data_IF_589774822702
#
_entry.id   IF_589774822702
#
_cell.length_a   1.000
_cell.length_b   1.000
_cell.length_c   1.000
_cell.angle_alpha   90.00
_cell.angle_beta   90.00
_cell.angle_gamma   90.00
#
_symmetry.space_group_name_H-M   'P 1'
#
loop_
_entity.id
_entity.type
_entity.pdbx_description
1 polymer ?
#
# COMPACT_ATOMS: atom_id res chain seq x y z
N UNK A 1 -2.07 -21.15 4.76
CA UNK A 1 -2.60 -20.40 5.81
C UNK A 1 -1.62 -19.78 6.96
N UNK A 2 -1.59 -18.29 7.09
CA UNK A 2 -1.03 -17.57 8.06
C UNK A 2 -0.88 -18.39 9.18
N UNK A 3 0.21 -18.18 9.61
CA UNK A 3 0.69 -19.37 10.75
C UNK A 3 1.32 -18.80 12.03
N UNK A 4 1.79 -17.58 12.05
CA UNK A 4 2.42 -16.71 13.06
C UNK A 4 2.10 -15.31 12.54
N UNK A 5 1.59 -14.56 13.44
CA UNK A 5 1.32 -12.81 13.83
C UNK A 5 2.21 -12.81 14.90
N UNK A 6 3.00 -11.50 14.53
CA UNK A 6 3.36 -11.02 15.36
C UNK A 6 2.85 -9.41 15.43
N UNK A 7 2.52 -8.56 16.33
CA UNK A 7 1.99 -7.75 16.93
C UNK A 7 2.48 -6.33 16.49
N UNK A 8 2.52 -5.23 16.01
CA UNK A 8 3.57 -4.14 15.98
C UNK A 8 2.91 -3.01 16.47
N UNK A 9 1.09 -2.77 16.45
CA UNK A 9 0.77 -1.28 16.43
C UNK A 9 -1.24 -1.63 17.06
N UNK A 10 -1.54 -0.94 17.59
CA UNK A 10 -2.86 -0.83 17.21
C UNK A 10 -3.33 0.88 16.61
N UNK A 11 -3.52 0.63 15.11
CA UNK A 11 -3.56 1.73 14.39
C UNK A 11 -5.16 3.32 15.09
N UNK A 12 -5.04 4.51 14.70
CA UNK A 12 -5.90 5.11 15.34
C UNK A 12 -7.62 4.77 14.97
N UNK A 13 -7.72 3.56 14.21
CA UNK A 13 -9.23 2.97 14.36
C UNK A 13 -8.98 2.00 15.37
N UNK A 14 -8.45 1.60 16.02
CA UNK A 14 -8.13 0.70 17.10
C UNK A 14 -8.58 -0.86 16.66
N UNK A 15 -7.58 -0.50 15.47
CA UNK A 15 -7.63 -2.13 14.45
C UNK A 15 -6.19 -2.63 14.70
N UNK A 16 -6.21 -4.32 14.89
CA UNK A 16 -4.62 -4.63 14.92
C UNK A 16 -3.62 -4.42 13.38
N UNK A 17 -2.35 -4.15 13.65
CA UNK A 17 -1.81 -4.16 12.83
C UNK A 17 -0.55 -5.19 13.51
N UNK A 18 -0.41 -5.99 12.25
CA UNK A 18 0.60 -6.85 12.71
C UNK A 18 1.82 -7.53 11.26
N UNK A 19 2.68 -8.56 11.53
CA UNK A 19 3.35 -8.94 10.72
C UNK A 19 3.09 -10.22 10.45
N UNK A 20 2.40 -10.74 9.20
CA UNK A 20 2.53 -12.23 8.77
C UNK A 20 3.25 -13.06 8.28
N UNK A 21 3.59 -14.46 8.57
CA UNK A 21 3.99 -15.46 7.93
C UNK A 21 3.48 -16.57 7.89
N UNK A 22 3.53 -17.18 6.94
CA UNK A 22 3.44 -18.30 6.50
C UNK A 22 3.59 -19.51 6.85
N UNK A 23 3.34 -20.91 6.68
CA UNK A 23 3.92 -21.63 7.28
C UNK A 23 5.13 -22.19 6.78
N UNK A 24 5.87 -21.58 5.36
CA UNK A 24 6.72 -22.03 4.77
C UNK A 24 7.71 -21.00 5.43
N UNK A 25 7.63 -19.80 6.48
CA UNK A 25 8.52 -18.59 7.09
C UNK A 25 7.97 -17.65 6.04
N UNK A 26 7.43 -17.50 4.98
CA UNK A 26 7.36 -16.44 3.91
C UNK A 26 6.16 -15.69 4.34
N UNK A 27 6.97 -14.01 4.61
CA UNK A 27 5.96 -12.73 4.44
C UNK A 27 4.58 -12.88 3.73
N UNK A 28 3.88 -12.62 4.31
CA UNK A 28 2.69 -12.64 3.36
C UNK A 28 2.06 -11.33 2.89
N UNK A 29 2.98 -10.35 3.16
CA UNK A 29 2.75 -8.92 2.93
C UNK A 29 4.17 -8.74 1.59
N UNK A 30 4.82 -9.67 1.76
CA UNK A 30 6.05 -9.93 0.79
C UNK A 30 5.38 -10.16 0.05
N UNK A 31 4.31 -11.32 -0.17
CA UNK A 31 3.59 -12.25 -1.12
C UNK A 31 2.51 -11.16 -1.93
N UNK A 32 1.83 -10.75 -1.42
CA UNK A 32 0.59 -9.40 -1.76
C UNK A 32 1.39 -8.61 -2.46
N UNK A 33 2.80 -7.71 -1.93
CA UNK A 33 3.03 -6.63 -2.64
C UNK A 33 3.75 -7.38 -4.19
N UNK A 34 4.68 -8.42 -4.24
CA UNK A 34 5.44 -8.86 -4.93
C UNK A 34 4.25 -9.46 -6.06
N UNK A 35 2.77 -9.92 -5.67
CA UNK A 35 1.50 -10.64 -6.73
C UNK A 35 1.23 -9.42 -7.36
N UNK A 36 1.80 -8.25 -6.68
CA UNK A 36 0.64 -6.64 -7.42
C UNK A 36 -0.45 -6.50 -6.89
N UNK A 37 -0.91 -6.85 -5.40
CA UNK A 37 -2.47 -6.68 -4.26
C UNK A 37 -2.25 -5.96 -3.83
N UNK A 38 -1.03 -5.24 -3.19
CA UNK A 38 -0.48 -4.42 -2.76
C UNK A 38 0.56 -3.61 -2.54
N UNK A 39 0.92 -2.50 -1.91
CA UNK A 39 1.63 -1.18 -1.95
C UNK A 39 2.58 -1.29 -1.13
N UNK A 40 3.81 -0.92 -1.50
CA UNK A 40 4.36 -0.52 0.10
C UNK A 40 4.31 0.88 0.85
N UNK A 41 3.45 0.67 1.92
CA UNK A 41 3.69 2.26 2.04
C UNK A 41 4.30 2.60 2.98
N UNK A 42 5.03 3.87 2.72
CA UNK A 42 5.86 4.90 3.35
C UNK A 42 5.79 4.66 4.87
N UNK A 43 4.19 5.10 5.53
CA UNK A 43 4.60 5.42 6.49
C UNK A 43 4.40 3.92 7.84
N UNK A 44 4.22 3.17 7.33
CA UNK A 44 3.89 1.35 7.90
C UNK A 44 5.22 0.56 7.54
N UNK A 45 5.65 0.71 6.37
CA UNK A 45 6.08 -0.04 6.23
C UNK A 45 7.76 0.44 5.89
N UNK A 46 7.95 1.45 6.11
CA UNK A 46 9.10 2.05 5.80
C UNK A 46 10.26 1.62 4.42
N UNK A 47 9.77 1.04 3.82
CA UNK A 47 10.52 1.06 2.72
C UNK A 47 10.68 -0.95 2.39
N UNK A 48 10.25 -1.93 3.13
CA UNK A 48 10.60 -2.61 3.48
C UNK A 48 10.04 -4.33 2.25
N UNK A 49 9.10 -3.25 1.71
CA UNK A 49 8.34 -3.97 0.54
C UNK A 49 8.64 -3.21 -1.03
N UNK A 50 9.65 -2.31 -1.33
CA UNK A 50 10.00 -1.35 -1.90
C UNK A 50 10.60 -2.13 -3.49
N UNK A 51 11.05 -3.41 -3.16
CA UNK A 51 12.23 -4.03 -4.09
C UNK A 51 10.82 -4.67 -4.66
N UNK A 52 9.76 -5.48 -3.98
CA UNK A 52 8.50 -5.96 -4.27
C UNK A 52 7.54 -5.44 -5.28
N UNK A 53 7.80 -4.38 -4.95
CA UNK A 53 6.74 -3.33 -5.62
C UNK A 53 7.40 -2.96 -6.86
N UNK A 54 8.36 -2.48 -6.98
CA UNK A 54 9.34 -2.23 -8.17
C UNK A 54 9.29 -3.49 -9.26
N UNK A 55 9.21 -4.08 -8.58
CA UNK A 55 9.32 -5.76 -9.47
C UNK A 55 7.73 -6.39 -10.11
N UNK A 56 6.68 -5.70 -9.25
CA UNK A 56 5.44 -5.86 -9.89
C UNK A 56 5.06 -4.76 -10.61
N UNK A 57 5.69 -3.62 -10.32
CA UNK A 57 5.38 -2.79 -11.19
C UNK A 57 6.08 -2.38 -12.79
N UNK A 58 7.61 -2.98 -12.67
CA UNK A 58 7.99 -3.05 -13.90
C UNK A 58 7.10 -4.80 -14.51
N UNK A 59 6.88 -5.83 -14.02
CA UNK A 59 5.66 -6.64 -14.87
C UNK A 59 4.69 -6.71 -15.18
N UNK A 60 4.03 -5.31 -14.86
CA UNK A 60 2.88 -5.24 -14.69
C UNK A 60 1.59 -5.98 -14.23
N UNK A 61 1.92 -6.53 -12.76
CA UNK A 61 0.95 -7.55 -12.19
C UNK A 61 0.37 -6.98 -10.90
N UNK A 62 -0.69 -7.51 -11.22
CA UNK A 62 -2.18 -7.23 -10.35
C UNK A 62 -2.62 -5.38 -10.56
N UNK A 63 -2.24 -4.86 -9.44
CA UNK A 63 -3.23 -3.03 -9.93
C UNK A 63 -2.18 -2.46 -10.42
N UNK A 64 -1.05 -3.01 -11.13
CA UNK A 64 0.05 -2.43 -12.37
C UNK A 64 -0.15 -2.89 -13.78
N UNK A 65 -1.23 -3.70 -13.92
CA UNK A 65 -1.74 -3.96 -15.01
C UNK A 65 -2.28 -2.63 -16.48
N UNK A 66 -1.94 -1.22 -15.27
CA UNK A 66 -2.70 0.25 -15.50
C UNK A 66 -1.98 1.47 -14.85
N UNK A 67 -2.67 2.39 -14.98
CA UNK A 67 -2.47 3.50 -14.37
C UNK A 67 -2.87 3.12 -13.29
N UNK A 68 -2.14 2.93 -11.85
CA UNK A 68 -2.80 3.20 -10.71
C UNK A 68 -2.14 4.16 -9.87
N UNK A 69 -3.04 4.95 -8.97
CA UNK A 69 -2.93 6.17 -8.32
C UNK A 69 -3.02 5.60 -7.06
N UNK A 70 -1.73 5.73 -6.14
CA UNK A 70 -1.59 5.51 -4.93
C UNK A 70 -2.94 6.62 -3.88
N UNK A 71 -3.35 5.64 -3.49
CA UNK A 71 -4.45 6.39 -2.53
C UNK A 71 -4.14 7.55 -1.41
N UNK A 72 -2.65 7.53 -0.74
CA UNK A 72 -2.17 8.80 -0.03
C UNK A 72 -1.97 9.91 -0.86
N UNK A 73 -1.59 9.67 -2.23
CA UNK A 73 -0.90 10.99 -3.54
C UNK A 73 -2.51 11.96 -3.50
N UNK A 74 -3.43 11.04 -3.62
CA UNK A 74 -5.49 11.57 -3.50
C UNK A 74 -5.53 12.23 -2.73
N UNK A 75 -4.94 11.97 -0.87
CA UNK A 75 -5.00 12.78 0.31
C UNK A 75 -4.43 13.65 0.31
N UNK A 76 -3.54 14.23 -0.82
CA UNK A 76 -2.43 14.88 -0.25
C UNK A 76 -3.08 16.30 -1.40
N UNK A 77 -3.72 15.84 -2.32
CA UNK A 77 -4.80 16.99 -3.47
C UNK A 77 -5.52 18.05 -2.76
N UNK A 78 -5.63 18.99 -2.96
CA UNK A 78 -6.80 19.75 -2.78
C UNK A 78 -7.84 19.53 -2.98
N UNK A 79 -9.34 19.07 -2.63
CA UNK A 79 -10.12 18.58 -2.84
C UNK A 79 -11.15 19.92 -4.04
N UNK A 80 -10.39 20.81 -4.05
CA UNK A 80 -10.84 22.37 -4.96
C UNK A 80 -10.00 23.43 -5.65
N UNK A 81 -9.05 22.82 -5.98
CA UNK A 81 -7.93 23.75 -6.69
C UNK A 81 -8.05 23.69 -8.24
N UNK A 82 -9.19 23.49 -9.39
CA UNK A 82 -9.36 23.91 -10.30
C UNK A 82 -10.92 23.69 -10.62
N UNK A 83 -11.94 24.13 -9.48
CA UNK A 83 -13.27 24.37 -9.86
C UNK A 83 -13.29 25.77 -10.52
N UNK A 84 -13.70 25.97 -11.98
CA UNK A 84 -14.14 27.17 -12.87
C UNK A 84 -14.94 28.28 -12.03
N UNK A 85 -15.14 27.47 -10.62
CA UNK A 85 -16.81 28.39 -10.18
C UNK A 85 -16.11 28.93 -8.59
N UNK A 86 -14.42 29.25 -8.37
CA UNK A 86 -13.86 29.77 -7.45
C UNK A 86 -13.24 30.89 -8.11
N UNK A 87 -13.51 31.39 -9.25
CA UNK A 87 -13.12 32.50 -10.07
C UNK A 87 -14.35 33.67 -9.96
N UNK A 88 -14.17 34.01 -8.95
CA UNK A 88 -15.44 35.03 -8.67
C UNK A 88 -14.92 36.13 -9.78
N UNK A 89 -14.98 37.22 -10.31
CA UNK A 89 -14.44 38.59 -10.32
C UNK A 89 -14.45 39.29 -9.05
#
# INVERSE_FOLDING_TARGET
MPTKCEFVERDQYSRFVGNYSRTDGESVQRCLVRGGHAMDRPRHSHGAFAQEESAAKSEGIGIWQGEFQPPWELASRPAWTDSPLDRCP
#
